data_IF_208512899840
#
_entry.id   IF_208512899840
#
_cell.length_a   1.000
_cell.length_b   1.000
_cell.length_c   1.000
_cell.angle_alpha   90.00
_cell.angle_beta   90.00
_cell.angle_gamma   90.00
#
_symmetry.space_group_name_H-M   'P 1'
#
loop_
_entity.id
_entity.type
_entity.pdbx_description
1 polymer ?
#
# COMPACT_ATOMS: atom_id res chain seq x y z
N UNK A 1 -1.07 -24.80 -15.63
CA UNK A 1 -1.90 -24.37 -14.36
C UNK A 1 -1.72 -23.19 -13.40
N UNK A 2 -2.27 -21.98 -14.22
CA UNK A 2 -2.08 -20.60 -13.52
C UNK A 2 -2.45 -20.60 -11.99
N UNK A 3 -1.69 -20.69 -11.04
CA UNK A 3 -2.13 -20.82 -9.55
C UNK A 3 -2.85 -18.75 -9.61
N UNK A 4 -3.71 -18.57 -9.49
CA UNK A 4 -3.87 -17.16 -8.99
C UNK A 4 -3.33 -17.09 -7.61
N UNK A 5 -2.41 -16.66 -7.45
CA UNK A 5 -1.79 -16.26 -6.13
C UNK A 5 -3.11 -15.17 -5.46
N UNK A 6 -3.85 -15.81 -4.98
CA UNK A 6 -4.83 -15.42 -3.63
C UNK A 6 -4.00 -13.96 -2.43
N UNK A 7 -2.66 -14.17 -2.89
CA UNK A 7 -2.54 -12.73 -1.99
C UNK A 7 -1.61 -12.03 -2.97
N UNK A 8 -1.82 -11.70 -4.31
CA UNK A 8 -2.04 -10.87 -5.17
C UNK A 8 -2.96 -10.23 -5.38
N UNK A 9 -2.93 -9.08 -5.62
CA UNK A 9 -3.51 -7.75 -6.83
C UNK A 9 -3.03 -7.20 -7.56
N UNK A 10 -3.23 -7.05 -8.87
CA UNK A 10 -2.63 -5.97 -9.83
C UNK A 10 -3.23 -4.62 -9.91
N UNK A 11 -2.60 -3.80 -9.79
CA UNK A 11 -3.06 -2.39 -9.48
C UNK A 11 -2.26 -1.27 -10.67
N UNK A 12 -3.05 -0.61 -11.60
CA UNK A 12 -3.07 0.00 -12.47
C UNK A 12 -2.00 -0.84 -13.50
N UNK A 13 -1.48 -0.29 -14.62
CA UNK A 13 -1.03 -0.85 -15.72
C UNK A 13 0.14 -1.79 -15.23
N UNK A 14 1.00 -2.03 -14.48
CA UNK A 14 2.28 -2.94 -13.92
C UNK A 14 2.33 -2.57 -12.97
N UNK A 15 1.72 -2.17 -11.93
CA UNK A 15 1.49 -2.27 -10.36
C UNK A 15 0.89 -3.50 -9.74
N UNK A 16 1.28 -3.43 -8.59
CA UNK A 16 0.37 -4.86 -7.70
C UNK A 16 1.03 -4.61 -6.31
N UNK A 17 0.02 -5.23 -5.76
CA UNK A 17 -0.34 -5.58 -3.59
C UNK A 17 -0.08 -7.23 -3.83
N UNK A 18 1.08 -7.53 -3.08
CA UNK A 18 1.15 -9.06 -2.23
C UNK A 18 1.42 -8.64 -1.56
N UNK A 19 0.28 -9.72 -0.39
CA UNK A 19 0.47 -9.64 0.76
C UNK A 19 1.61 -10.89 0.94
N UNK A 20 2.15 -10.63 1.84
CA UNK A 20 3.98 -11.48 1.98
C UNK A 20 3.17 -12.19 3.52
N UNK A 21 3.01 -11.15 4.70
CA UNK A 21 2.96 -12.28 5.71
C UNK A 21 2.12 -11.28 7.18
N UNK A 22 1.12 -11.78 7.34
CA UNK A 22 0.84 -11.21 8.63
C UNK A 22 1.15 -11.90 9.98
N UNK A 23 1.78 -11.54 10.86
CA UNK A 23 2.56 -11.68 11.91
C UNK A 23 2.42 -11.42 13.23
N UNK A 24 1.77 -11.90 14.26
CA UNK A 24 1.41 -11.58 15.87
C UNK A 24 1.67 -12.75 16.69
N UNK A 25 2.67 -12.59 18.06
CA UNK A 25 3.41 -13.04 18.94
C UNK A 25 2.26 -13.09 19.84
N UNK A 26 0.72 -13.59 19.49
CA UNK A 26 0.31 -13.45 20.89
C UNK A 26 0.08 -14.68 21.26
N UNK A 27 0.78 -15.72 21.03
CA UNK A 27 0.69 -17.27 21.36
C UNK A 27 1.63 -17.64 21.80
N UNK A 28 1.47 -18.81 22.37
CA UNK A 28 2.90 -19.65 22.96
C UNK A 28 3.46 -20.25 21.68
N UNK A 29 5.13 -20.74 22.45
CA UNK A 29 5.91 -21.28 20.90
C UNK A 29 5.62 -22.71 20.56
N UNK A 30 4.81 -23.40 21.32
CA UNK A 30 3.96 -24.84 20.63
C UNK A 30 2.92 -24.76 20.29
N UNK A 31 2.68 -23.62 19.52
CA UNK A 31 1.15 -23.44 18.37
C UNK A 31 1.99 -22.81 17.13
N UNK A 32 1.16 -23.02 15.72
CA UNK A 32 1.45 -23.10 14.73
C UNK A 32 1.00 -21.10 14.88
N UNK A 33 2.13 -21.13 14.37
CA UNK A 33 2.65 -19.33 14.49
C UNK A 33 1.60 -18.78 12.71
N UNK A 34 0.14 -18.77 13.13
CA UNK A 34 -0.79 -17.77 12.07
C UNK A 34 -1.49 -16.91 12.88
N UNK A 35 -0.95 -15.15 12.82
CA UNK A 35 -1.86 -14.36 12.95
C UNK A 35 -3.23 -14.53 12.70
N UNK A 36 -3.87 -13.85 13.78
CA UNK A 36 -5.75 -14.32 14.14
C UNK A 36 -6.03 -13.11 14.44
N UNK A 37 -7.29 -12.59 13.99
CA UNK A 37 -8.02 -11.16 13.97
C UNK A 37 -8.16 -11.07 15.75
N UNK A 38 -7.90 -12.30 16.65
CA UNK A 38 -8.05 -11.98 18.51
C UNK A 38 -6.85 -11.51 18.70
N UNK A 39 -5.72 -11.66 17.86
CA UNK A 39 -4.32 -11.04 18.65
C UNK A 39 -4.32 -10.20 19.20
N UNK A 40 -5.14 -9.20 18.88
CA UNK A 40 -5.52 -7.76 19.78
C UNK A 40 -5.91 -7.73 20.90
N UNK A 41 -6.83 -8.30 21.01
CA UNK A 41 -7.39 -8.50 21.99
C UNK A 41 -6.57 -9.61 23.26
N UNK A 42 -5.88 -10.60 23.21
CA UNK A 42 -5.05 -11.59 23.79
C UNK A 42 -3.89 -10.91 23.94
N UNK A 43 -3.18 -10.02 23.52
CA UNK A 43 -2.25 -8.74 23.79
C UNK A 43 -2.71 -8.00 24.82
N UNK A 44 -4.03 -7.69 24.30
CA UNK A 44 -4.38 -6.76 25.72
C UNK A 44 -4.30 -7.22 26.97
N UNK A 45 -4.90 -8.45 27.18
CA UNK A 45 -4.62 -9.19 28.30
C UNK A 45 -3.33 -9.39 28.79
N UNK A 46 -2.38 -9.07 28.24
CA UNK A 46 -0.73 -8.92 28.86
C UNK A 46 -1.01 -7.83 30.15
N UNK A 47 -2.16 -6.69 30.24
CA UNK A 47 -2.02 -6.08 31.29
C UNK A 47 -3.07 -6.60 32.80
N UNK A 48 -3.38 -7.85 32.51
CA UNK A 48 -3.95 -8.54 33.30
C UNK A 48 -3.61 -10.03 33.77
N UNK A 49 -2.17 -9.81 33.23
CA UNK A 49 -1.10 -11.43 33.25
C UNK A 49 -2.23 -12.28 32.84
N UNK A 50 -2.95 -12.33 32.25
CA UNK A 50 -4.30 -13.43 31.52
C UNK A 50 -4.31 -13.87 29.77
N UNK A 51 -3.45 -13.78 29.22
CA UNK A 51 -3.02 -14.47 28.30
C UNK A 51 -3.86 -15.33 28.07
N UNK A 52 -4.40 -15.77 26.85
CA UNK A 52 -4.64 -17.33 26.59
C UNK A 52 -5.62 -17.71 27.58
N UNK A 53 -6.19 -16.99 27.99
CA UNK A 53 -7.12 -17.16 29.52
C UNK A 53 -8.28 -17.65 29.12
N UNK A 54 -9.50 -17.11 28.03
CA UNK A 54 -10.41 -17.10 27.82
C UNK A 54 -11.28 -17.63 26.09
N UNK A 55 -11.82 -17.80 25.61
CA UNK A 55 -12.38 -18.19 24.80
C UNK A 55 -12.76 -17.07 23.64
N UNK A 56 -12.52 -17.35 22.10
CA UNK A 56 -12.57 -16.46 21.44
C UNK A 56 -13.84 -15.67 21.26
N UNK A 57 -14.88 -16.17 21.58
CA UNK A 57 -16.05 -15.07 21.47
C UNK A 57 -15.72 -13.96 22.46
N UNK A 58 -15.28 -13.70 23.42
CA UNK A 58 -14.96 -12.83 24.41
C UNK A 58 -13.83 -11.98 23.98
N UNK A 59 -12.75 -12.28 23.30
CA UNK A 59 -11.86 -11.76 21.99
C UNK A 59 -12.27 -10.75 21.29
N UNK A 60 -13.35 -11.02 20.16
CA UNK A 60 -14.08 -10.16 19.54
C UNK A 60 -14.76 -8.98 20.09
N UNK A 61 -15.62 -9.58 21.61
CA UNK A 61 -15.74 -8.27 22.03
C UNK A 61 -14.75 -7.12 23.09
N UNK A 62 -13.63 -8.13 23.11
CA UNK A 62 -12.46 -6.90 23.71
C UNK A 62 -11.64 -6.18 22.53
N UNK A 63 -11.85 -6.86 21.44
CA UNK A 63 -11.28 -6.35 20.39
C UNK A 63 -12.09 -4.99 19.94
N UNK A 64 -13.60 -5.24 19.65
CA UNK A 64 -14.51 -4.07 19.62
C UNK A 64 -14.33 -3.46 20.52
N UNK A 65 -14.07 -3.47 21.82
CA UNK A 65 -13.79 -2.68 22.81
C UNK A 65 -12.68 -1.78 22.69
N UNK A 66 -11.61 -2.14 22.31
CA UNK A 66 -10.22 -1.42 22.18
C UNK A 66 -10.34 -0.63 20.85
N UNK A 67 -10.50 -1.18 20.31
CA UNK A 67 -10.80 -0.64 19.10
C UNK A 67 -11.79 0.54 18.83
N UNK A 68 -13.06 0.80 19.58
CA UNK A 68 -13.55 2.14 19.86
C UNK A 68 -13.46 2.69 20.90
N UNK A 69 -12.95 2.99 21.82
CA UNK A 69 -11.98 3.88 22.73
C UNK A 69 -10.81 3.85 22.53
N UNK A 70 -10.12 3.81 21.33
CA UNK A 70 -8.91 3.79 20.77
C UNK A 70 -7.16 3.61 21.83
N UNK A 71 -7.43 2.08 22.35
CA UNK A 71 -7.18 1.63 22.62
C UNK A 71 -5.77 0.85 21.73
N UNK A 72 -4.78 1.40 21.08
CA UNK A 72 -4.35 1.16 19.76
C UNK A 72 -2.58 0.46 19.80
N UNK A 73 -2.20 0.28 21.35
CA UNK A 73 -0.76 -0.23 21.03
C UNK A 73 -1.42 -2.01 20.91
N UNK A 74 -2.36 -2.55 20.93
CA UNK A 74 -3.12 -4.60 21.29
C UNK A 74 -2.92 -4.30 19.38
N UNK A 75 -3.13 -3.39 18.67
CA UNK A 75 -3.54 -3.45 17.31
C UNK A 75 -1.82 -3.34 16.56
N UNK A 76 -1.11 -2.54 17.44
CA UNK A 76 0.19 -2.44 17.05
C UNK A 76 1.35 -3.78 16.96
N UNK A 77 0.68 -4.58 17.85
CA UNK A 77 1.17 -5.91 17.98
C UNK A 77 1.32 -6.76 16.83
N UNK A 78 0.42 -6.70 16.12
CA UNK A 78 -0.32 -6.68 14.62
C UNK A 78 0.71 -6.65 13.74
N UNK A 79 2.09 -7.16 13.01
CA UNK A 79 2.76 -6.78 11.62
C UNK A 79 2.38 -7.47 10.33
N UNK A 80 2.65 -6.65 9.85
CA UNK A 80 2.00 -6.66 8.21
C UNK A 80 3.32 -6.70 7.27
N UNK A 81 3.57 -7.40 6.31
CA UNK A 81 4.20 -7.20 5.45
C UNK A 81 3.47 -7.15 4.06
N UNK A 82 4.10 -6.49 2.97
CA UNK A 82 3.46 -6.07 1.58
C UNK A 82 4.50 -6.33 0.82
N UNK A 83 4.28 -6.47 -0.23
CA UNK A 83 5.57 -6.41 -1.72
C UNK A 83 4.31 -5.27 -2.03
N UNK A 84 5.18 -3.97 -2.71
CA UNK A 84 4.30 -3.33 -3.74
C UNK A 84 5.08 -2.87 -4.73
N UNK A 85 4.38 -2.67 -6.06
CA UNK A 85 5.29 -1.73 -7.18
C UNK A 85 4.12 -1.00 -7.50
N UNK A 86 4.80 0.06 -7.32
CA UNK A 86 4.22 1.36 -7.67
C UNK A 86 4.87 2.39 -8.49
N UNK A 87 4.00 3.53 -9.37
CA UNK A 87 5.25 4.62 -9.62
C UNK A 87 5.67 5.44 -8.36
N UNK A 88 6.83 6.30 -8.99
CA UNK A 88 7.33 6.58 -7.86
C UNK A 88 6.63 8.08 -7.42
N UNK A 89 5.92 8.69 -8.03
CA UNK A 89 5.12 9.91 -7.60
C UNK A 89 4.05 9.43 -6.33
N UNK A 90 3.63 7.78 -6.51
CA UNK A 90 2.99 7.62 -5.62
C UNK A 90 3.63 7.00 -4.21
N UNK A 91 4.75 6.19 -4.49
CA UNK A 91 6.13 6.02 -3.48
C UNK A 91 5.96 7.64 -2.31
N UNK A 92 6.42 8.47 -3.02
CA UNK A 92 5.84 9.69 -2.61
C UNK A 92 4.90 10.16 -1.30
N UNK A 93 4.03 9.83 -1.87
CA UNK A 93 2.99 9.34 -0.67
C UNK A 93 2.40 8.93 0.10
N UNK A 94 3.21 7.47 -0.25
CA UNK A 94 2.99 6.44 0.88
C UNK A 94 3.83 6.60 1.75
N UNK A 95 5.38 6.93 1.39
CA UNK A 95 6.66 6.80 2.33
C UNK A 95 6.23 8.19 3.50
N UNK A 96 5.24 8.98 3.62
CA UNK A 96 4.76 10.05 4.57
C UNK A 96 4.16 9.19 5.62
N UNK A 97 3.41 7.62 5.40
CA UNK A 97 3.20 7.18 6.81
C UNK A 97 4.52 6.48 7.27
N UNK A 98 5.34 7.09 7.95
CA UNK A 98 6.28 7.18 8.83
C UNK A 98 6.43 5.77 9.62
N UNK A 99 5.28 5.65 10.25
CA UNK A 99 5.40 3.84 10.66
C UNK A 99 5.74 3.03 10.05
N UNK A 100 5.82 3.18 8.63
CA UNK A 100 6.59 1.73 7.99
C UNK A 100 7.69 1.80 7.61
N UNK A 101 7.99 0.67 7.51
CA UNK A 101 9.64 0.46 7.27
C UNK A 101 9.44 -0.21 5.78
N UNK A 102 10.57 -0.25 4.90
CA UNK A 102 10.66 -0.19 3.64
C UNK A 102 11.66 -0.38 3.22
N UNK A 103 12.28 -1.45 2.27
CA UNK A 103 13.06 -1.96 0.81
C UNK A 103 13.04 -1.55 -0.07
N UNK A 104 13.34 -0.87 -0.39
CA UNK A 104 13.37 -0.71 -1.83
C UNK A 104 14.44 -1.04 -2.94
N UNK A 105 13.88 -1.43 -4.40
CA UNK A 105 14.73 -1.46 -5.45
C UNK A 105 15.85 -0.07 -5.54
N UNK A 106 16.72 -0.63 -6.17
CA UNK A 106 17.73 0.60 -6.08
C UNK A 106 18.46 0.85 -7.46
N UNK A 107 17.71 1.55 -8.36
CA UNK A 107 18.73 1.90 -9.42
C UNK A 107 20.52 2.18 -9.24
N UNK A 108 20.85 2.34 -8.53
CA UNK A 108 22.42 2.41 -8.47
C UNK A 108 22.97 0.95 -8.22
N UNK A 109 21.90 0.21 -8.18
CA UNK A 109 22.59 -1.84 -8.00
C UNK A 109 22.31 -2.18 -9.39
N UNK A 110 20.91 -2.17 -9.73
CA UNK A 110 20.48 -3.09 -11.01
C UNK A 110 19.95 -1.78 -11.80
N UNK A 111 19.73 -2.13 -13.29
CA UNK A 111 18.65 -1.08 -14.51
C UNK A 111 17.41 -1.67 -14.24
N UNK A 112 16.93 -0.28 -13.86
CA UNK A 112 15.05 -0.42 -13.74
C UNK A 112 14.91 -1.02 -15.04
N UNK A 113 13.64 -1.71 -14.89
CA UNK A 113 13.13 -2.03 -16.05
C UNK A 113 12.35 -0.84 -16.94
N UNK A 114 11.90 -0.95 -18.09
CA UNK A 114 11.31 -0.13 -19.05
C UNK A 114 10.06 -0.09 -18.48
N UNK A 115 9.35 0.29 -17.58
CA UNK A 115 7.74 0.47 -16.92
C UNK A 115 7.27 1.83 -16.62
N UNK A 116 6.50 2.03 -17.28
CA UNK A 116 6.20 3.90 -16.54
C UNK A 116 4.72 3.93 -16.83
N UNK A 117 3.82 4.32 -15.74
CA UNK A 117 2.74 4.80 -15.57
C UNK A 117 2.36 5.28 -16.72
N UNK A 118 0.90 5.00 -17.53
CA UNK A 118 0.53 5.92 -18.45
C UNK A 118 -0.95 6.26 -17.74
N UNK A 119 -1.92 7.48 -17.33
CA UNK A 119 -3.24 7.23 -17.10
C UNK A 119 -4.44 6.83 -17.94
N UNK A 120 -5.24 5.99 -17.49
CA UNK A 120 -6.60 5.15 -18.61
C UNK A 120 -7.26 6.79 -18.67
N UNK A 121 -7.35 7.35 -18.17
CA UNK A 121 -8.11 8.43 -17.86
C UNK A 121 -7.14 9.85 -17.11
N UNK A 122 -7.53 11.06 -17.80
CA UNK A 122 -7.06 12.32 -17.83
C UNK A 122 -7.63 13.09 -17.42
N UNK A 123 -8.13 13.68 -15.82
CA UNK A 123 -8.95 14.49 -15.38
C UNK A 123 -8.14 15.71 -15.11
N UNK A 124 -9.38 16.98 -15.40
CA UNK A 124 -9.11 18.45 -15.58
C UNK A 124 -8.70 18.94 -14.07
N UNK A 125 -8.39 20.39 -14.28
CA UNK A 125 -7.86 20.78 -13.41
C UNK A 125 -8.81 21.73 -12.11
N UNK A 126 -8.88 20.93 -10.48
CA UNK A 126 -10.47 21.42 -10.06
C UNK A 126 -10.36 23.36 -10.56
N UNK A 127 -11.43 23.44 -10.46
CA UNK A 127 -12.14 25.33 -10.32
C UNK A 127 -11.64 25.75 -9.15
N UNK A 128 -11.50 25.23 -8.30
CA UNK A 128 -11.31 25.92 -6.84
C UNK A 128 -9.59 25.66 -6.09
N UNK A 129 -9.09 25.53 -7.02
CA UNK A 129 -7.86 25.44 -7.28
C UNK A 129 -7.37 24.12 -6.24
N UNK A 130 -8.15 23.26 -5.28
CA UNK A 130 -7.82 22.50 -4.59
C UNK A 130 -6.80 21.26 -5.32
N UNK A 131 -6.50 20.41 -4.48
CA UNK A 131 -5.60 18.98 -4.53
C UNK A 131 -6.69 18.01 -5.56
N UNK A 132 -6.06 17.54 -6.67
CA UNK A 132 -7.07 16.36 -7.31
C UNK A 132 -7.35 16.50 -8.58
N UNK A 133 -8.19 15.75 -9.00
CA UNK A 133 -8.93 16.12 -10.42
C UNK A 133 -10.32 16.27 -10.68
N UNK A 134 -10.68 17.10 -11.31
CA UNK A 134 -12.16 17.35 -11.95
C UNK A 134 -12.50 16.41 -12.86
N UNK A 135 -13.78 16.40 -13.80
CA UNK A 135 -14.20 15.68 -14.50
C UNK A 135 -13.58 15.43 -15.80
N UNK A 136 -13.26 13.99 -16.19
CA UNK A 136 -11.90 14.01 -17.65
C UNK A 136 -12.38 14.76 -18.80
N UNK A 137 -11.27 15.19 -18.80
CA UNK A 137 -10.63 16.16 -20.20
C UNK A 137 -11.44 15.27 -21.61
N UNK A 138 -11.64 16.16 -22.26
CA UNK A 138 -12.06 15.81 -23.56
C UNK A 138 -11.12 14.76 -24.31
N UNK A 139 -11.42 14.14 -25.06
CA UNK A 139 -10.71 12.92 -25.12
C UNK A 139 -9.59 12.99 -26.02
N UNK A 140 -9.84 14.20 -26.80
CA UNK A 140 -8.81 14.81 -27.61
C UNK A 140 -7.40 15.14 -26.96
N UNK A 141 -8.01 15.57 -25.63
CA UNK A 141 -6.59 16.17 -24.54
C UNK A 141 -5.97 14.96 -23.82
N UNK A 142 -7.41 14.00 -23.76
CA UNK A 142 -6.63 12.78 -23.11
C UNK A 142 -5.43 12.13 -23.84
N UNK A 143 -5.68 12.15 -25.02
CA UNK A 143 -5.09 11.29 -25.97
C UNK A 143 -4.13 11.52 -26.36
N UNK A 144 -3.87 13.26 -26.46
CA UNK A 144 -2.83 13.80 -26.54
C UNK A 144 -1.80 14.06 -25.37
N UNK A 145 -2.33 13.71 -24.20
CA UNK A 145 -1.60 13.81 -22.82
C UNK A 145 -0.67 12.40 -22.85
N UNK A 146 -1.53 11.37 -22.83
CA UNK A 146 -1.40 9.96 -22.80
C UNK A 146 0.06 9.77 -23.61
N UNK A 147 -0.46 10.56 -25.29
CA UNK A 147 0.79 9.79 -26.51
C UNK A 147 1.89 10.34 -25.90
N UNK A 148 1.85 11.96 -25.62
CA UNK A 148 3.21 12.99 -25.41
C UNK A 148 3.92 12.14 -23.85
N UNK A 149 3.17 12.07 -23.28
CA UNK A 149 3.96 11.31 -21.87
C UNK A 149 4.56 9.66 -22.25
N UNK A 150 4.38 9.04 -22.94
CA UNK A 150 4.53 7.76 -23.32
C UNK A 150 5.78 8.07 -24.45
N UNK A 151 5.66 8.67 -25.61
CA UNK A 151 6.93 9.11 -26.01
C UNK A 151 7.84 9.77 -25.58
N UNK A 152 7.87 10.71 -24.30
CA UNK A 152 8.91 11.16 -23.40
C UNK A 152 9.42 10.29 -22.44
N UNK A 153 8.53 9.40 -22.05
CA UNK A 153 9.22 8.33 -21.18
C UNK A 153 9.72 7.37 -21.94
N UNK A 154 9.35 7.09 -22.91
CA UNK A 154 10.02 5.76 -23.91
C UNK A 154 11.03 6.75 -24.43
N UNK A 155 11.60 7.72 -24.98
CA UNK A 155 12.96 8.97 -25.32
C UNK A 155 14.09 8.86 -24.13
N UNK A 156 13.11 9.10 -22.66
CA UNK A 156 13.86 9.16 -21.63
C UNK A 156 14.66 8.01 -21.03
N UNK A 157 14.22 6.49 -21.52
CA UNK A 157 14.93 5.44 -20.90
C UNK A 157 15.64 4.97 -22.05
N UNK A 158 15.67 5.18 -23.00
CA UNK A 158 16.38 5.33 -24.43
C UNK A 158 17.86 5.77 -24.01
N UNK A 159 17.80 7.64 -23.49
CA UNK A 159 18.81 7.68 -22.69
C UNK A 159 19.32 7.43 -21.15
N UNK A 160 18.37 7.19 -20.36
CA UNK A 160 19.47 6.00 -19.67
C UNK A 160 19.96 4.72 -19.73
N UNK A 161 19.23 4.27 -20.85
CA UNK A 161 20.35 3.00 -21.23
C UNK A 161 21.66 2.95 -22.27
N UNK A 162 21.82 4.64 -22.73
CA UNK A 162 22.80 4.65 -23.72
C UNK A 162 23.66 5.73 -22.62
N UNK A 163 23.28 6.09 -21.13
CA UNK A 163 24.09 6.50 -20.21
C UNK A 163 24.79 5.45 -19.71
N UNK A 164 24.17 4.54 -19.16
CA UNK A 164 24.36 3.01 -18.61
C UNK A 164 25.01 2.26 -19.77
N UNK A 165 25.24 2.44 -20.95
CA UNK A 165 26.55 1.65 -21.85
C UNK A 165 27.27 2.83 -22.06
N UNK A 166 27.23 4.25 -22.09
CA UNK A 166 28.37 4.81 -22.11
C UNK A 166 29.19 4.46 -20.21
N UNK A 167 28.84 4.20 -19.44
CA UNK A 167 29.52 4.05 -18.24
C UNK A 167 29.42 5.18 -17.08
N UNK A 168 28.16 5.88 -17.21
CA UNK A 168 27.87 6.41 -16.48
C UNK A 168 27.16 5.74 -15.10
N UNK A 169 27.79 7.16 -14.22
CA UNK A 169 27.65 6.18 -12.80
C UNK A 169 25.64 6.00 -12.91
N UNK A 170 25.69 4.51 -12.11
CA UNK A 170 23.91 4.06 -12.15
C UNK A 170 23.23 5.44 -11.64
N UNK A 171 23.95 5.92 -10.25
CA UNK A 171 22.91 6.85 -9.17
C UNK A 171 23.00 8.10 -10.00
N UNK A 172 23.38 8.07 -11.39
CA UNK A 172 23.15 9.47 -11.94
C UNK A 172 22.40 9.30 -13.37
N UNK A 173 22.63 7.77 -14.28
CA UNK A 173 21.96 7.22 -15.01
C UNK A 173 20.37 7.57 -14.87
N UNK A 174 19.86 7.26 -13.68
CA UNK A 174 18.34 7.29 -13.00
C UNK A 174 17.62 8.65 -12.83
N UNK A 175 18.66 9.36 -13.16
CA UNK A 175 18.62 11.12 -13.27
C UNK A 175 17.37 11.49 -14.43
N UNK A 176 17.44 10.28 -15.53
CA UNK A 176 16.81 10.37 -16.84
C UNK A 176 15.92 9.74 -17.02
N UNK A 177 15.28 9.42 -15.55
CA UNK A 177 14.12 9.08 -15.75
C UNK A 177 12.66 9.92 -14.94
N UNK A 178 11.29 9.42 -15.08
CA UNK A 178 10.77 10.18 -15.28
C UNK A 178 9.86 9.77 -13.57
N UNK A 179 9.21 10.61 -13.20
CA UNK A 179 8.51 10.28 -11.74
C UNK A 179 7.33 9.14 -11.87
N UNK A 180 6.85 8.79 -12.91
CA UNK A 180 5.95 7.91 -13.39
C UNK A 180 6.42 6.76 -13.50
N UNK A 181 7.90 6.65 -13.62
CA UNK A 181 8.70 4.84 -13.46
C UNK A 181 8.44 4.22 -12.32
N UNK A 182 8.06 3.01 -12.52
CA UNK A 182 7.82 1.91 -11.36
C UNK A 182 8.90 2.14 -10.60
N UNK A 183 8.67 1.59 -9.44
CA UNK A 183 9.37 1.44 -8.12
C UNK A 183 8.85 0.56 -7.97
N UNK A 184 9.83 -0.64 -6.79
CA UNK A 184 9.15 -1.99 -6.01
C UNK A 184 9.61 -1.87 -5.14
N UNK A 185 8.97 -2.34 -3.78
CA UNK A 185 9.46 -2.68 -1.83
C UNK A 185 8.70 -3.80 -1.48
N UNK A 186 9.41 -4.02 -0.30
CA UNK A 186 9.42 -4.09 0.53
C UNK A 186 8.43 -3.58 1.41
N UNK A 187 7.73 -3.77 2.24
CA UNK A 187 6.76 -2.77 3.18
C UNK A 187 6.57 -3.57 4.38
N UNK A 188 7.07 -2.77 6.00
CA UNK A 188 6.13 -3.41 6.78
C UNK A 188 5.76 -2.64 7.53
N UNK A 189 4.10 -2.81 8.31
CA UNK A 189 3.57 -1.81 9.02
C UNK A 189 2.52 -2.83 9.95
N UNK A 190 2.57 -2.08 10.92
CA UNK A 190 1.60 -2.99 11.85
C UNK A 190 0.43 -2.35 11.31
N UNK A 191 -1.17 -3.32 11.90
CA UNK A 191 -2.06 -3.01 11.97
C UNK A 191 -3.01 -1.97 12.26
N UNK A 192 -2.49 -1.18 13.39
CA UNK A 192 -2.93 0.11 13.66
C UNK A 192 -2.79 1.30 12.48
N UNK A 193 -1.20 1.07 12.76
CA UNK A 193 -0.64 2.24 11.77
C UNK A 193 -1.45 1.94 9.82
N UNK A 194 -1.57 0.86 9.45
CA UNK A 194 -2.22 0.24 8.39
C UNK A 194 -3.56 0.24 8.41
N UNK A 195 -4.32 0.30 9.23
CA UNK A 195 -5.65 0.81 8.80
C UNK A 195 -5.97 2.69 9.24
N UNK A 196 -4.94 3.51 9.69
CA UNK A 196 -4.71 5.07 9.19
C UNK A 196 -4.26 5.13 8.29
N UNK A 197 -3.50 4.44 7.49
CA UNK A 197 -2.96 4.63 6.25
C UNK A 197 -4.04 4.66 5.03
N UNK A 198 -5.13 3.19 5.55
CA UNK A 198 -6.39 2.87 4.56
C UNK A 198 -7.18 4.34 4.50
N UNK A 199 -7.70 4.54 6.02
CA UNK A 199 -8.39 5.46 6.39
C UNK A 199 -7.94 6.90 5.58
N UNK A 200 -6.73 7.13 5.30
CA UNK A 200 -6.76 8.39 4.34
C UNK A 200 -6.51 8.08 2.97
N UNK A 201 -6.67 6.97 2.41
CA UNK A 201 -5.80 7.10 0.90
C UNK A 201 -7.64 6.12 0.35
N UNK A 202 -8.17 5.54 1.23
CA UNK A 202 -9.24 4.69 0.37
C UNK A 202 -10.26 5.97 0.60
N UNK A 203 -10.49 7.27 1.21
CA UNK A 203 -11.63 8.11 0.79
C UNK A 203 -11.17 8.75 -0.43
N UNK A 204 -12.27 9.52 -1.09
CA UNK A 204 -12.64 10.12 -2.72
C UNK A 204 -11.03 11.65 -2.04
N UNK A 205 -11.44 12.28 -1.30
CA UNK A 205 -10.40 12.82 -1.62
C UNK A 205 -8.66 12.86 -1.42
N UNK A 206 -8.26 11.24 -1.43
CA UNK A 206 -7.10 10.59 -2.00
C UNK A 206 -6.89 10.76 -3.57
N UNK A 207 -6.16 10.51 -3.88
CA UNK A 207 -5.45 10.77 -5.70
C UNK A 207 -5.84 9.41 -6.09
N UNK A 208 -6.65 8.94 -7.28
CA UNK A 208 -7.14 8.06 -7.50
C UNK A 208 -6.61 6.54 -7.83
N UNK A 209 -5.09 7.00 -7.95
CA UNK A 209 -4.05 5.83 -7.84
C UNK A 209 -3.61 5.56 -6.85
N UNK A 210 -3.46 6.48 -5.85
CA UNK A 210 -3.58 6.01 -4.57
C UNK A 210 -5.13 5.28 -4.21
N UNK A 211 -5.76 5.64 -4.37
CA UNK A 211 -6.86 4.72 -3.88
C UNK A 211 -6.91 3.22 -4.45
N UNK A 212 -6.41 3.41 -5.62
CA UNK A 212 -6.40 1.68 -6.30
C UNK A 212 -5.85 1.40 -5.66
N UNK A 213 -4.24 1.84 -4.93
CA UNK A 213 -3.39 0.48 -4.33
C UNK A 213 -3.66 0.65 -2.65
N UNK A 214 -4.90 1.51 -1.99
CA UNK A 214 -5.34 1.47 -0.56
C UNK A 214 -6.30 0.53 -0.71
N UNK A 215 -6.90 0.70 -2.11
CA UNK A 215 -8.47 -0.54 -1.88
C UNK A 215 -7.58 -1.75 -2.23
N UNK A 216 -6.51 -2.23 -2.46
CA UNK A 216 -6.16 -3.32 -3.30
C UNK A 216 -5.35 -4.11 -1.61
N UNK A 217 -4.83 -3.43 -0.95
CA UNK A 217 -4.21 -3.43 0.46
C UNK A 217 -5.34 -3.51 1.26
N UNK A 218 -6.65 -3.21 1.39
CA UNK A 218 -7.92 -3.19 1.71
C UNK A 218 -8.51 -4.69 2.02
N UNK A 219 -8.56 -5.00 0.98
CA UNK A 219 -9.28 -6.37 0.03
C UNK A 219 -8.22 -7.60 0.48
N UNK A 220 -6.77 -6.96 -0.01
CA UNK A 220 -6.13 -8.28 1.19
C UNK A 220 -5.90 -8.89 2.24
N UNK A 221 -6.35 -7.48 3.53
CA UNK A 221 -6.59 -7.58 4.93
C UNK A 221 -7.68 -8.22 4.78
N UNK A 222 -8.79 -7.84 4.63
CA UNK A 222 -10.09 -9.03 4.66
C UNK A 222 -10.22 -10.02 4.46
N UNK A 223 -9.28 -10.51 3.54
CA UNK A 223 -9.16 -11.96 3.60
C UNK A 223 -8.57 -12.92 4.75
N UNK A 224 -8.03 -12.14 5.45
CA UNK A 224 -6.71 -12.46 6.64
C UNK A 224 -7.32 -12.07 7.95
N UNK A 225 -7.75 -10.88 7.87
CA UNK A 225 -7.84 -10.13 9.24
C UNK A 225 -9.40 -9.42 8.67
N UNK A 226 -11.11 -10.26 8.77
CA UNK A 226 -11.68 -9.79 8.66
C UNK A 226 -12.53 -9.20 9.96
N UNK A 227 -12.40 -9.55 10.90
CA UNK A 227 -12.72 -8.89 12.41
C UNK A 227 -12.60 -7.77 12.01
N UNK A 228 -10.83 -7.64 12.02
CA UNK A 228 -9.97 -6.59 12.61
C UNK A 228 -11.02 -5.39 11.61
N UNK A 229 -10.87 -5.74 10.11
CA UNK A 229 -11.11 -4.58 8.93
C UNK A 229 -12.81 -4.34 9.14
N UNK A 230 -13.32 -5.14 9.57
CA UNK A 230 -15.41 -4.97 10.22
C UNK A 230 -14.97 -4.27 11.08
N UNK A 231 -13.68 -4.35 12.32
CA UNK A 231 -13.88 -3.21 13.19
C UNK A 231 -13.75 -1.70 12.77
N UNK A 232 -12.78 -2.00 11.67
CA UNK A 232 -12.15 -0.47 11.31
C UNK A 232 -13.02 0.12 10.53
N UNK A 233 -14.53 -0.46 9.16
CA UNK A 233 -14.96 -0.13 8.65
C UNK A 233 -15.89 0.74 10.29
N UNK A 234 -16.71 0.22 11.07
CA UNK A 234 -17.48 0.81 11.95
C UNK A 234 -16.84 1.68 12.63
N UNK A 235 -15.48 1.98 13.30
CA UNK A 235 -14.87 3.24 13.91
C UNK A 235 -14.02 3.60 13.07
N UNK A 236 -13.30 3.80 12.46
CA UNK A 236 -12.13 4.22 12.15
C UNK A 236 -12.16 4.44 10.32
N UNK A 237 -13.09 3.92 9.51
CA UNK A 237 -13.73 4.43 8.14
C UNK A 237 -13.97 5.71 7.98
N UNK A 238 -13.15 7.03 7.80
CA UNK A 238 -13.23 8.19 7.48
C UNK A 238 -14.04 8.41 6.39
N UNK A 239 -15.27 8.71 7.08
CA UNK A 239 -16.45 9.61 6.08
C UNK A 239 -16.25 9.87 4.61
N UNK A 240 -16.58 8.78 3.80
CA UNK A 240 -16.91 9.04 2.27
C UNK A 240 -17.64 11.06 2.14
#
# INVERSE_FOLDING_TARGET
EMSFDRNRIDVLDHGFVILRNVAAQTRRLDQEFDANDIDPANAARMSFDAMDSRPESDDLKLARYLMKNWHTSPFEMVQIWMEVKLPIFLARQFVRHRTARLNEISGRYVTLPAEWYIPDAVGGKPADRKQGQDDNLPLEHQLWFQTRLGEQCAQSYRTYLEAIDRKVAAEHARLLLHLNHYTHWLWNQDLHNMMHLLALRVGSHAQVEAQAYAQAKLTLLERVLPHSIALFHEYRKVHA
#
